data_IF_252207545591
#
_entry.id   IF_252207545591
#
_cell.length_a   1.000
_cell.length_b   1.000
_cell.length_c   1.000
_cell.angle_alpha   90.00
_cell.angle_beta   90.00
_cell.angle_gamma   90.00
#
_symmetry.space_group_name_H-M   'P 1'
#
loop_
_entity.id
_entity.type
_entity.pdbx_description
1 polymer ?
#
# COMPACT_ATOMS: atom_id res chain seq x y z
N UNK A 1 -5.58 36.83 -50.54
CA UNK A 1 -6.21 36.25 -49.57
C UNK A 1 -5.19 34.85 -49.35
N UNK A 2 -4.51 35.18 -47.86
CA UNK A 2 -3.67 34.59 -46.56
C UNK A 2 -4.61 33.84 -46.31
N UNK A 3 -4.25 32.66 -46.42
CA UNK A 3 -4.55 31.63 -45.49
C UNK A 3 -3.13 31.22 -44.67
N UNK A 4 -3.88 31.71 -43.74
CA UNK A 4 -2.74 31.52 -42.20
C UNK A 4 -3.36 29.77 -42.23
N UNK A 5 -2.33 28.78 -42.72
CA UNK A 5 -1.71 27.68 -41.83
C UNK A 5 -1.24 28.03 -40.85
N UNK A 6 -2.31 27.87 -39.43
CA UNK A 6 -1.84 27.44 -38.23
C UNK A 6 -1.29 25.53 -38.52
N UNK A 7 -0.27 25.47 -38.35
CA UNK A 7 0.72 23.96 -37.97
C UNK A 7 0.19 23.86 -36.43
N UNK A 8 -0.93 23.34 -35.90
CA UNK A 8 -1.04 22.42 -34.83
C UNK A 8 -0.31 21.47 -34.87
N UNK A 9 1.31 21.82 -34.30
CA UNK A 9 2.47 20.71 -33.87
C UNK A 9 1.49 19.98 -32.52
N UNK A 10 1.01 19.22 -32.78
CA UNK A 10 0.39 18.32 -32.24
C UNK A 10 1.56 17.18 -31.44
N UNK A 11 2.27 17.34 -30.27
CA UNK A 11 2.73 16.81 -29.95
C UNK A 11 2.28 14.87 -29.60
N UNK A 12 2.11 14.77 -30.55
CA UNK A 12 1.97 13.23 -30.29
C UNK A 12 2.78 12.58 -29.13
N UNK A 13 1.89 12.88 -28.03
CA UNK A 13 2.53 12.43 -26.58
C UNK A 13 2.21 10.64 -26.88
N UNK A 14 3.32 9.83 -26.99
CA UNK A 14 2.91 8.36 -27.21
C UNK A 14 2.08 7.81 -26.09
N UNK A 15 0.96 7.63 -26.20
CA UNK A 15 0.31 7.29 -25.04
C UNK A 15 1.34 5.88 -24.72
N UNK A 16 1.76 5.77 -23.79
CA UNK A 16 2.71 4.37 -23.29
C UNK A 16 1.81 3.36 -23.61
N UNK A 17 1.79 1.97 -24.09
CA UNK A 17 0.98 1.32 -24.49
C UNK A 17 1.15 0.66 -23.00
N UNK A 18 -0.42 0.01 -22.52
CA UNK A 18 -0.33 -0.84 -21.36
C UNK A 18 0.88 -2.39 -21.12
N UNK A 19 1.15 -2.67 -22.21
CA UNK A 19 2.11 -3.41 -22.01
C UNK A 19 3.50 -2.54 -21.27
N UNK A 20 3.94 -1.27 -21.98
CA UNK A 20 5.10 -0.75 -21.58
C UNK A 20 4.83 -0.55 -20.07
N UNK A 21 3.62 0.39 -20.03
CA UNK A 21 3.21 0.72 -18.71
C UNK A 21 3.67 -0.24 -17.69
N UNK A 22 3.04 -1.63 -17.78
CA UNK A 22 3.09 -2.74 -17.03
C UNK A 22 4.62 -3.20 -16.97
N UNK A 23 5.31 -3.13 -17.92
CA UNK A 23 6.55 -3.53 -17.74
C UNK A 23 7.59 -2.63 -17.24
N UNK A 24 7.17 -1.21 -17.57
CA UNK A 24 7.92 -0.27 -16.38
C UNK A 24 7.73 -0.29 -14.88
N UNK A 25 6.17 -0.27 -14.41
CA UNK A 25 5.83 -0.44 -13.43
C UNK A 25 6.32 -2.05 -12.24
N UNK A 26 6.53 -3.09 -12.98
CA UNK A 26 7.03 -4.28 -12.84
C UNK A 26 8.81 -3.94 -13.15
N UNK A 27 9.05 -3.22 -13.39
CA UNK A 27 10.51 -2.92 -13.36
C UNK A 27 11.05 -2.14 -12.17
N UNK A 28 10.19 -0.91 -11.99
CA UNK A 28 10.29 0.20 -10.58
C UNK A 28 9.88 -0.88 -9.56
N UNK A 29 8.89 -1.95 -9.78
CA UNK A 29 8.81 -2.74 -8.44
C UNK A 29 9.43 -3.26 -8.26
N UNK A 30 10.44 -3.87 -8.69
CA UNK A 30 11.51 -4.63 -9.03
C UNK A 30 13.04 -4.37 -8.52
N UNK A 31 12.89 -3.14 -8.74
CA UNK A 31 14.00 -2.03 -7.72
C UNK A 31 13.45 -1.80 -6.45
N UNK A 32 12.70 -1.61 -6.16
CA UNK A 32 12.22 -1.83 -4.67
C UNK A 32 11.73 -2.00 -4.01
N UNK A 33 11.88 -3.74 -4.63
CA UNK A 33 11.88 -4.87 -3.63
C UNK A 33 13.48 -5.14 -3.12
N UNK A 34 14.15 -5.26 -4.65
CA UNK A 34 15.41 -5.32 -4.28
C UNK A 34 16.18 -4.07 -3.14
N UNK A 35 15.90 -3.11 -3.09
CA UNK A 35 16.07 -1.76 -2.11
C UNK A 35 15.45 -2.52 -0.48
N UNK A 36 14.24 -2.88 -0.42
CA UNK A 36 13.90 -3.22 0.89
C UNK A 36 14.40 -4.56 1.03
N UNK A 37 14.98 -5.71 0.44
CA UNK A 37 15.69 -6.93 0.90
C UNK A 37 16.16 -6.25 1.53
N UNK A 38 17.41 -5.05 0.66
CA UNK A 38 18.31 -4.62 1.26
C UNK A 38 18.58 -4.20 2.43
N UNK A 39 17.34 -3.08 2.89
CA UNK A 39 16.88 -2.55 4.11
C UNK A 39 16.74 -3.87 4.99
N UNK A 40 15.94 -4.72 4.60
CA UNK A 40 15.41 -5.61 5.76
C UNK A 40 17.21 -6.78 6.09
N UNK A 41 18.10 -6.92 5.09
CA UNK A 41 18.96 -7.58 5.28
C UNK A 41 20.05 -6.64 6.49
N UNK A 42 19.87 -5.33 6.29
CA UNK A 42 20.82 -4.62 7.15
C UNK A 42 20.32 -4.15 8.46
N UNK A 43 18.60 -4.71 9.07
CA UNK A 43 18.40 -4.48 9.51
C UNK A 43 18.33 -5.95 10.83
N UNK A 44 18.45 -6.69 10.05
CA UNK A 44 18.57 -8.73 10.69
C UNK A 44 20.10 -8.20 11.38
N UNK A 45 20.97 -7.69 10.38
CA UNK A 45 22.62 -7.58 11.42
C UNK A 45 22.41 -6.96 12.48
N UNK A 46 21.36 -5.29 12.09
CA UNK A 46 21.38 -4.39 14.06
C UNK A 46 20.87 -5.30 14.66
N UNK A 47 20.06 -5.77 14.46
CA UNK A 47 19.24 -6.90 15.65
C UNK A 47 19.96 -7.56 16.37
N UNK A 48 20.70 -8.38 15.71
CA UNK A 48 21.76 -9.61 15.74
C UNK A 48 22.98 -8.78 17.20
N UNK A 49 23.27 -7.44 16.66
CA UNK A 49 24.16 -7.41 18.13
C UNK A 49 23.06 -6.27 19.14
N UNK A 50 22.49 -6.31 19.53
CA UNK A 50 21.79 -5.78 20.16
C UNK A 50 21.32 -6.78 21.56
N UNK A 51 21.45 -7.82 21.26
CA UNK A 51 20.76 -9.05 22.05
C UNK A 51 21.82 -9.54 23.21
N UNK A 52 21.73 -8.59 23.91
CA UNK A 52 22.58 -8.84 25.04
C UNK A 52 22.22 -7.83 26.23
N UNK A 53 20.98 -8.28 26.79
CA UNK A 53 20.63 -7.83 28.03
C UNK A 53 19.70 -8.32 28.05
N UNK A 54 19.18 -8.75 29.00
CA UNK A 54 18.24 -10.07 29.90
C UNK A 54 17.44 -8.47 31.04
N UNK A 55 15.95 -7.90 30.72
CA UNK A 55 15.33 -7.30 31.01
C UNK A 55 13.72 -8.17 31.61
N UNK A 56 13.46 -9.13 32.27
CA UNK A 56 12.28 -9.41 32.35
C UNK A 56 11.13 -8.07 32.96
N UNK A 57 10.17 -7.87 31.60
CA UNK A 57 9.37 -6.80 32.14
C UNK A 57 8.05 -7.44 31.32
N UNK A 58 7.28 -7.49 32.32
CA UNK A 58 5.56 -7.37 32.44
C UNK A 58 4.97 -6.99 31.00
N UNK A 59 4.68 -7.81 29.86
CA UNK A 59 4.24 -7.44 29.28
C UNK A 59 2.76 -6.92 29.46
N UNK A 60 2.43 -6.11 29.52
CA UNK A 60 1.63 -5.10 29.34
C UNK A 60 0.95 -4.88 28.10
N UNK A 61 0.38 -5.89 27.35
CA UNK A 61 -0.67 -6.01 26.07
C UNK A 61 -1.03 -4.35 26.22
N UNK A 62 -0.74 -3.75 26.11
CA UNK A 62 -1.58 -2.62 25.29
C UNK A 62 -2.88 -2.91 23.88
N UNK A 63 -3.64 -3.52 24.38
CA UNK A 63 -4.76 -3.48 23.60
C UNK A 63 -4.95 -1.83 23.05
N UNK A 64 -4.34 -1.67 22.16
CA UNK A 64 -5.02 -0.33 21.39
C UNK A 64 -5.66 -0.67 20.94
N UNK A 65 -7.69 -0.43 21.37
CA UNK A 65 -8.64 -0.61 21.71
C UNK A 65 -8.98 0.49 19.82
N UNK A 66 -8.39 -0.13 19.10
CA UNK A 66 -8.34 -0.17 17.79
C UNK A 66 -10.12 -0.64 17.39
N UNK A 67 -10.98 0.31 16.88
CA UNK A 67 -12.59 0.30 16.45
C UNK A 67 -12.25 -1.43 16.01
N UNK A 68 -13.11 -1.74 17.07
CA UNK A 68 -14.03 -3.39 16.35
C UNK A 68 -13.91 -3.47 14.46
N UNK A 69 -14.63 -2.04 13.61
CA UNK A 69 -14.08 -1.95 12.53
C UNK A 69 -13.24 -2.13 11.79
N UNK A 70 -12.02 -1.20 12.76
CA UNK A 70 -10.96 -1.26 11.56
C UNK A 70 -9.84 -2.43 11.86
N UNK A 71 -10.20 -3.57 13.01
CA UNK A 71 -9.53 -4.52 13.56
C UNK A 71 -10.45 -5.94 12.28
N UNK A 72 -11.53 -5.26 12.47
CA UNK A 72 -11.87 -6.73 11.33
C UNK A 72 -12.15 -6.00 9.63
N UNK A 73 -11.52 -5.03 9.86
CA UNK A 73 -11.13 -4.81 8.18
C UNK A 73 -9.83 -5.08 7.82
N UNK A 74 -8.80 -4.72 8.90
CA UNK A 74 -7.21 -5.70 8.69
C UNK A 74 -7.46 -7.60 8.87
N UNK A 75 -8.43 -8.04 9.36
CA UNK A 75 -8.39 -9.40 9.51
C UNK A 75 -8.88 -9.93 8.16
N UNK A 76 -10.10 -8.78 7.70
CA UNK A 76 -10.98 -9.21 6.37
C UNK A 76 -10.00 -9.26 5.00
N UNK A 77 -8.75 -8.52 5.17
CA UNK A 77 -7.86 -7.80 4.20
C UNK A 77 -6.84 -9.04 3.99
N UNK A 78 -6.44 -9.49 5.38
CA UNK A 78 -5.23 -10.75 5.99
C UNK A 78 -5.90 -11.54 4.86
N UNK A 79 -7.08 -11.85 4.75
CA UNK A 79 -7.44 -13.49 4.14
C UNK A 79 -7.05 -13.65 2.40
N UNK A 80 -6.94 -12.30 1.83
CA UNK A 80 -6.86 -12.21 0.41
C UNK A 80 -5.14 -12.64 0.01
N UNK A 81 -4.03 -12.74 1.34
CA UNK A 81 -2.84 -12.85 0.79
C UNK A 81 -2.63 -14.50 -0.22
N UNK A 82 -1.52 -13.79 -1.32
CA UNK A 82 -1.64 -15.16 -1.95
C UNK A 82 -2.27 -14.99 -3.35
N UNK A 83 -3.07 -13.97 -3.55
CA UNK A 83 -4.09 -13.76 -4.46
C UNK A 83 -2.94 -12.69 -5.58
N UNK A 84 -3.71 -12.55 -6.93
CA UNK A 84 -3.01 -11.91 -7.49
C UNK A 84 -3.08 -10.61 -8.15
N UNK A 85 -1.92 -9.59 -7.74
CA UNK A 85 -1.80 -8.57 -8.49
C UNK A 85 -2.29 -8.38 -10.23
N UNK A 86 -3.23 -7.05 -10.52
CA UNK A 86 -3.47 -7.04 -11.81
C UNK A 86 -3.63 -5.43 -11.59
N UNK A 87 -2.75 -4.61 -12.72
CA UNK A 87 -3.07 -3.40 -12.43
C UNK A 87 -4.47 -2.93 -12.72
N UNK A 88 -5.22 -2.30 -12.09
CA UNK A 88 -6.49 -1.33 -12.40
C UNK A 88 -7.67 -2.54 -11.99
N UNK A 89 -7.21 -3.64 -11.57
CA UNK A 89 -8.12 -4.42 -10.77
C UNK A 89 -8.69 -4.23 -9.42
N UNK A 90 -10.38 -4.61 -9.60
CA UNK A 90 -11.00 -4.78 -8.40
C UNK A 90 -11.43 -5.77 -7.56
N UNK A 91 -11.11 -7.19 -7.66
CA UNK A 91 -10.99 -8.58 -7.64
C UNK A 91 -10.16 -8.93 -6.40
N UNK A 92 -10.54 -9.08 -5.54
CA UNK A 92 -9.90 -9.45 -4.48
C UNK A 92 -9.44 -10.74 -4.48
N UNK A 93 -10.05 -11.87 -5.29
CA UNK A 93 -9.59 -13.10 -5.60
C UNK A 93 -9.02 -13.70 -6.97
N UNK A 94 -9.09 -12.46 -7.95
CA UNK A 94 -8.62 -12.87 -9.12
C UNK A 94 -7.86 -11.40 -9.72
N UNK A 95 -7.30 -10.78 -8.91
CA UNK A 95 -6.62 -9.70 -9.38
C UNK A 95 -7.09 -8.01 -8.77
N UNK A 96 -6.30 -7.35 -8.25
CA UNK A 96 -6.52 -6.01 -7.78
C UNK A 96 -5.37 -5.55 -7.92
N UNK A 97 -5.52 -4.12 -8.00
CA UNK A 97 -4.17 -3.40 -7.69
C UNK A 97 -4.47 -2.94 -6.40
N UNK A 98 -3.34 -1.92 -5.74
CA UNK A 98 -2.89 -1.41 -4.75
C UNK A 98 -4.52 -0.03 -3.90
N UNK A 99 -4.90 0.20 -4.95
CA UNK A 99 -6.21 1.06 -4.45
C UNK A 99 -7.09 0.06 -4.19
N UNK A 100 -7.20 -0.88 -6.11
CA UNK A 100 -8.44 -1.57 -5.89
C UNK A 100 -8.66 -2.38 -4.76
N UNK A 101 -7.69 -2.96 -3.90
CA UNK A 101 -7.63 -4.04 -3.62
C UNK A 101 -8.14 -2.99 -1.59
N UNK A 102 -7.59 -1.72 -1.38
CA UNK A 102 -8.33 -0.97 -0.24
C UNK A 102 -9.48 -0.72 -0.60
N UNK A 103 -10.16 -0.40 -1.61
CA UNK A 103 -11.19 0.37 -2.30
C UNK A 103 -11.98 -1.02 -1.92
N UNK A 104 -11.45 -2.17 -2.43
CA UNK A 104 -12.55 -3.41 -2.38
C UNK A 104 -12.80 -4.02 -1.12
N UNK A 105 -11.73 -4.20 -0.29
CA UNK A 105 -12.22 -4.76 1.51
C UNK A 105 -12.51 -3.46 2.12
N UNK A 106 -12.58 -2.32 1.75
CA UNK A 106 -13.99 -1.49 2.36
C UNK A 106 -15.29 -1.38 2.11
N UNK A 107 -15.31 -1.96 0.79
CA UNK A 107 -16.35 -1.80 -0.03
C UNK A 107 -17.34 -3.17 0.82
N UNK A 108 -16.79 -3.93 1.38
CA UNK A 108 -17.01 -5.10 2.10
C UNK A 108 -17.44 -4.69 3.61
N UNK A 109 -17.71 -3.54 3.84
CA UNK A 109 -17.69 -3.02 4.89
C UNK A 109 -19.06 -1.95 5.12
N UNK A 110 -19.68 -1.39 3.58
CA UNK A 110 -20.67 -0.59 3.26
C UNK A 110 -19.98 0.45 2.92
N UNK A 111 -18.28 0.95 2.74
CA UNK A 111 -17.70 2.26 2.76
C UNK A 111 -17.22 1.94 1.40
N UNK A 112 -17.74 3.50 0.69
CA UNK A 112 -17.22 3.50 -0.92
C UNK A 112 -16.24 4.47 -0.64
N UNK A 113 -14.74 3.78 -1.39
CA UNK A 113 -14.02 4.54 -1.24
C UNK A 113 -13.58 5.11 -2.98
N UNK A 114 -12.51 6.19 -3.46
CA UNK A 114 -12.11 5.95 -4.63
C UNK A 114 -11.04 4.97 -5.35
N UNK A 115 -11.22 4.69 -6.74
CA UNK A 115 -9.98 3.68 -7.08
C UNK A 115 -9.03 4.43 -7.24
N UNK A 116 -8.10 5.41 -6.50
CA UNK A 116 -7.27 6.03 -7.06
C UNK A 116 -6.03 6.18 -5.84
N UNK A 117 -5.03 5.78 -5.39
CA UNK A 117 -4.16 6.23 -4.22
C UNK A 117 -3.54 7.34 -4.37
N UNK A 118 -3.79 8.56 -5.01
CA UNK A 118 -3.80 9.73 -4.87
C UNK A 118 -4.88 9.96 -4.19
N UNK A 119 -5.98 9.89 -4.72
CA UNK A 119 -7.51 10.37 -4.03
C UNK A 119 -7.06 9.26 -2.58
N UNK A 120 -7.06 8.49 -2.43
CA UNK A 120 -7.49 8.11 -0.94
C UNK A 120 -6.58 9.00 0.15
N UNK A 121 -5.48 9.62 0.07
CA UNK A 121 -4.80 10.58 0.79
C UNK A 121 -5.60 11.59 1.25
N UNK A 122 -6.40 11.60 0.68
CA UNK A 122 -8.09 12.90 0.86
C UNK A 122 -9.63 11.92 2.05
N UNK A 123 -9.55 10.67 1.96
CA UNK A 123 -10.15 9.85 2.35
C UNK A 123 -10.51 9.78 4.25
N UNK A 124 -11.24 10.40 5.01
CA UNK A 124 -12.19 10.06 6.46
C UNK A 124 -10.81 11.06 7.04
N UNK A 125 -10.19 10.83 8.54
CA UNK A 125 -9.08 11.82 8.86
C UNK A 125 -7.73 11.21 8.93
N UNK A 126 -6.36 12.45 9.48
CA UNK A 126 -5.31 12.07 9.22
C UNK A 126 -5.09 11.48 10.60
N UNK A 127 -4.03 10.72 10.78
CA UNK A 127 -3.53 10.12 12.36
C UNK A 127 -2.13 10.12 12.22
N UNK A 128 -1.26 10.18 13.18
CA UNK A 128 0.58 10.12 12.92
C UNK A 128 0.60 8.09 12.80
N UNK A 129 1.77 8.48 12.12
CA UNK A 129 1.98 6.77 12.35
C UNK A 129 2.11 6.23 13.28
N UNK A 130 2.65 6.88 14.69
CA UNK A 130 2.68 6.49 15.78
C UNK A 130 1.40 5.79 16.16
N UNK A 131 0.45 6.77 15.68
CA UNK A 131 -0.84 6.05 16.15
C UNK A 131 -1.99 5.27 15.06
N UNK A 132 -0.91 5.16 14.03
CA UNK A 132 -1.96 3.99 13.52
C UNK A 132 -2.46 2.50 14.13
N UNK A 133 -3.34 2.28 13.69
CA UNK A 133 -4.36 1.02 14.14
C UNK A 133 -4.68 0.12 12.98
N UNK A 134 -5.07 -0.85 13.54
CA UNK A 134 -5.71 -1.81 12.48
C UNK A 134 -6.95 -1.07 11.49
N UNK A 135 -6.44 -1.50 10.00
CA UNK A 135 -7.34 -1.00 9.59
C UNK A 135 -7.20 1.06 8.77
N UNK A 136 -6.56 1.26 9.49
CA UNK A 136 -5.73 2.52 8.96
C UNK A 136 -4.99 2.35 7.48
N UNK A 137 -5.62 3.37 6.32
CA UNK A 137 -4.89 3.24 5.34
C UNK A 137 -3.50 3.87 5.65
N UNK A 138 -2.63 3.42 4.76
CA UNK A 138 -1.22 3.63 4.19
C UNK A 138 -1.22 4.17 3.55
N UNK A 139 -0.48 5.46 3.13
CA UNK A 139 -0.58 5.96 1.56
C UNK A 139 0.97 6.62 1.66
N UNK A 140 1.26 5.83 0.65
CA UNK A 140 2.60 6.35 0.13
C UNK A 140 2.46 6.75 -1.70
N UNK A 141 3.78 7.16 -1.99
CA UNK A 141 3.94 7.40 -3.28
C UNK A 141 3.61 6.54 -4.51
N UNK A 142 2.53 7.44 -4.97
CA UNK A 142 1.85 6.10 -6.42
C UNK A 142 1.19 4.22 -5.58
N UNK A 143 1.09 5.01 -4.17
CA UNK A 143 0.60 3.39 -3.32
C UNK A 143 -0.04 3.53 -2.17
N UNK A 144 -1.00 2.56 -2.15
CA UNK A 144 -2.06 2.57 -0.42
C UNK A 144 -1.02 0.73 0.05
N UNK A 145 -1.57 1.06 1.19
CA UNK A 145 -1.58 0.20 2.10
C UNK A 145 -2.66 -0.19 3.28
N UNK A 146 -2.89 -1.47 3.88
CA UNK A 146 -3.98 -1.13 4.67
C UNK A 146 -3.06 -1.92 5.92
N UNK A 147 -3.28 -0.75 7.31
CA UNK A 147 -2.23 -1.10 8.24
C UNK A 147 -2.86 -2.35 9.20
N UNK A 148 -2.32 -3.62 9.65
CA UNK A 148 -2.95 -4.82 10.04
C UNK A 148 -2.47 -4.63 11.82
N UNK A 149 -1.05 -3.49 12.37
CA UNK A 149 -0.75 -3.52 13.35
C UNK A 149 0.44 -4.31 13.71
N UNK A 150 1.46 -3.74 14.79
CA UNK A 150 2.63 -3.77 14.81
C UNK A 150 3.85 -3.88 14.18
N UNK A 151 3.75 -2.77 13.49
CA UNK A 151 4.09 -2.03 12.15
C UNK A 151 4.01 -2.59 10.95
N UNK A 152 3.34 -3.80 10.28
CA UNK A 152 2.91 -4.55 9.33
C UNK A 152 1.66 -3.69 8.72
N UNK A 153 2.07 -3.71 7.13
CA UNK A 153 0.87 -3.43 6.38
C UNK A 153 0.60 -5.07 5.09
N UNK A 154 -0.70 -4.66 4.80
CA UNK A 154 -0.94 -5.66 3.95
C UNK A 154 -1.59 -4.89 3.01
N UNK A 155 -1.40 -5.51 1.66
CA UNK A 155 -1.32 -4.52 0.08
C UNK A 155 -0.85 -5.61 -0.82
N UNK A 156 -1.78 -4.91 -2.28
CA UNK A 156 -1.20 -5.42 -3.07
C UNK A 156 -0.58 -5.33 -3.82
N UNK A 157 0.68 -5.39 -3.89
CA UNK A 157 2.78 -5.23 -3.57
C UNK A 157 2.48 -5.27 -5.81
N UNK A 158 2.68 -6.48 -6.39
CA UNK A 158 3.60 -6.62 -7.90
C UNK A 158 2.32 -7.52 -8.52
N UNK A 159 2.71 -7.43 -9.78
CA UNK A 159 2.46 -8.58 -10.67
C UNK A 159 2.72 -9.74 -9.89
N UNK A 160 4.54 -9.88 -9.66
CA UNK A 160 5.24 -11.13 -9.16
C UNK A 160 5.04 -11.59 -7.59
N UNK A 161 4.08 -10.80 -6.83
CA UNK A 161 4.59 -11.18 -5.57
C UNK A 161 2.83 -11.69 -4.85
N UNK A 162 1.95 -10.17 -5.97
CA UNK A 162 0.48 -10.27 -5.44
C UNK A 162 0.40 -9.52 -4.06
N UNK A 163 -0.60 -10.17 -3.27
CA UNK A 163 -0.92 -9.46 -2.32
C UNK A 163 -0.37 -10.25 -0.64
N UNK A 164 0.29 -9.28 -0.23
CA UNK A 164 1.13 -10.14 1.16
C UNK A 164 1.26 -8.73 1.97
N UNK A 165 2.15 -9.55 3.01
CA UNK A 165 2.25 -8.36 4.53
C UNK A 165 3.61 -7.49 3.97
N UNK A 166 3.99 -6.53 4.44
CA UNK A 166 4.83 -5.58 4.33
C UNK A 166 5.18 -4.94 5.64
N UNK A 167 6.71 -4.44 5.90
CA UNK A 167 6.82 -3.45 7.07
C UNK A 167 6.24 -2.13 6.44
N UNK A 168 5.38 -1.69 7.34
CA UNK A 168 4.73 -0.11 7.39
C UNK A 168 6.20 1.15 7.07
N UNK A 169 7.48 0.81 6.97
CA UNK A 169 8.50 1.72 6.74
C UNK A 169 9.38 0.99 5.26
N UNK A 170 8.57 -0.06 4.78
CA UNK A 170 9.14 -0.26 3.32
C UNK A 170 9.70 0.65 2.55
N UNK A 171 8.79 1.21 2.25
CA UNK A 171 8.90 2.91 1.68
C UNK A 171 8.19 4.58 2.99
N UNK A 172 8.73 5.36 2.74
CA UNK A 172 8.45 6.24 3.68
C UNK A 172 6.90 6.68 3.42
N UNK A 173 6.30 6.66 4.37
CA UNK A 173 4.57 6.78 4.30
C UNK A 173 4.34 8.33 4.21
N UNK A 174 3.34 8.59 3.38
CA UNK A 174 3.10 10.16 2.99
C UNK A 174 2.43 10.60 4.12
N UNK A 175 0.83 9.89 4.62
CA UNK A 175 0.03 9.94 5.69
C UNK A 175 -0.79 8.93 5.90
N UNK A 176 -0.99 8.90 6.98
CA UNK A 176 -2.12 7.69 7.48
C UNK A 176 -3.66 8.19 7.73
N UNK A 177 -4.20 7.39 6.82
CA UNK A 177 -6.00 7.85 6.86
C UNK A 177 -6.42 6.56 7.60
N UNK A 178 -7.75 7.22 8.76
CA UNK A 178 -8.77 6.49 9.24
C UNK A 178 -10.15 6.97 8.88
N UNK A 179 -10.78 5.74 9.16
CA UNK A 179 -12.23 5.79 8.25
C UNK A 179 -12.98 5.69 9.54
N UNK A 180 -13.21 4.35 10.32
CA UNK A 180 -13.80 3.91 11.64
C UNK A 180 -12.88 4.18 13.07
#
# INVERSE_FOLDING_TARGET
QHKDYVDFNIEFVQAESKEEEKARLAKEEAEREAADAAANAARKKADRKSSSSKSSGSSKSYASAGSSNGQAVASYASQFIGNPYVYGGTSLTNGADCSGFVMSVYAAFGVGLPHSSSALRGVGYEVSLSNAQPGDIVCYSGHVAIYVGGGTIVHASTPSSGIKFSNVNYRSPICVRRIF
#
